data_IF_703167169767
#
_entry.id   IF_703167169767
#
_cell.length_a   1.000
_cell.length_b   1.000
_cell.length_c   1.000
_cell.angle_alpha   90.00
_cell.angle_beta   90.00
_cell.angle_gamma   90.00
#
_symmetry.space_group_name_H-M   'P 1'
#
loop_
_entity.id
_entity.type
_entity.pdbx_description
1 polymer ?
#
# COMPACT_ATOMS: atom_id res chain seq x y z
N UNK A 1 3.04 -5.71 -10.85
CA UNK A 1 2.50 -7.10 -10.85
C UNK A 1 1.09 -6.89 -11.49
N UNK A 2 0.67 -7.89 -11.46
CA UNK A 2 -0.66 -8.84 -11.63
C UNK A 2 -1.29 -9.57 -10.83
N UNK A 3 -2.40 -8.76 -10.23
CA UNK A 3 -3.18 -9.51 -8.90
C UNK A 3 -4.53 -10.06 -9.93
N UNK A 4 -4.92 -10.93 -9.62
CA UNK A 4 -6.20 -11.79 -10.16
C UNK A 4 -6.62 -12.26 -9.07
N UNK A 5 -7.67 -11.99 -8.47
CA UNK A 5 -8.82 -12.28 -7.32
C UNK A 5 -9.82 -13.66 -8.43
N UNK A 6 -9.47 -14.59 -8.26
CA UNK A 6 -10.45 -15.72 -8.60
C UNK A 6 -12.16 -15.42 -8.22
N UNK A 7 -12.66 -15.95 -8.67
CA UNK A 7 -14.65 -16.05 -7.84
C UNK A 7 -14.49 -16.89 -6.71
N UNK A 8 -15.15 -16.72 -5.54
CA UNK A 8 -15.35 -17.13 -4.57
C UNK A 8 -16.50 -16.84 -3.67
N UNK A 9 -16.81 -17.97 -3.29
CA UNK A 9 -18.13 -18.20 -2.75
C UNK A 9 -17.81 -17.35 -1.33
N UNK A 10 -16.93 -17.93 -0.66
CA UNK A 10 -16.75 -17.34 0.57
C UNK A 10 -15.56 -16.49 0.55
N UNK A 11 -15.52 -15.52 1.40
CA UNK A 11 -13.85 -14.71 1.83
C UNK A 11 -12.80 -15.25 2.69
N UNK A 12 -11.92 -15.71 1.78
CA UNK A 12 -10.33 -15.71 2.83
C UNK A 12 -10.55 -15.03 4.13
N UNK A 13 -10.85 -14.07 4.21
CA UNK A 13 -10.15 -13.29 5.43
C UNK A 13 -11.39 -12.01 5.80
N UNK A 14 -11.30 -11.93 7.09
CA UNK A 14 -12.42 -10.77 7.39
C UNK A 14 -11.01 -9.73 8.67
N UNK A 15 -11.41 -8.54 8.19
CA UNK A 15 -11.15 -7.77 8.88
C UNK A 15 -11.24 -7.67 10.44
N UNK A 16 -10.07 -7.91 11.14
CA UNK A 16 -10.30 -8.01 12.76
C UNK A 16 -10.35 -6.72 13.61
N UNK A 17 -10.48 -5.15 12.93
CA UNK A 17 -10.65 -4.40 13.25
C UNK A 17 -12.57 -3.68 13.08
N UNK A 18 -13.20 -4.52 11.86
CA UNK A 18 -14.26 -3.61 11.62
C UNK A 18 -15.67 -5.06 11.44
N UNK A 19 -14.84 -6.20 11.01
CA UNK A 19 -15.58 -7.35 10.43
C UNK A 19 -15.52 -7.64 9.48
N UNK A 20 -15.43 -6.71 8.46
CA UNK A 20 -15.34 -6.45 7.01
C UNK A 20 -14.48 -7.53 6.11
N UNK A 21 -15.47 -8.26 5.49
CA UNK A 21 -15.32 -9.34 4.26
C UNK A 21 -13.62 -8.82 3.85
N UNK A 22 -12.49 -8.94 3.51
CA UNK A 22 -11.91 -8.58 2.56
C UNK A 22 -10.73 -9.63 1.19
N UNK A 23 -10.98 -9.17 -0.08
CA UNK A 23 -9.85 -9.60 -0.90
C UNK A 23 -8.41 -9.53 -0.79
N UNK A 24 -8.09 -8.28 0.07
CA UNK A 24 -6.91 -7.73 0.16
C UNK A 24 -6.77 -7.36 1.74
N UNK A 25 -5.78 -7.58 2.75
CA UNK A 25 -5.56 -7.28 3.73
C UNK A 25 -5.61 -5.69 3.99
N UNK A 26 -5.65 -5.06 5.02
CA UNK A 26 -5.39 -3.39 5.04
C UNK A 26 -3.54 -3.69 5.63
N UNK A 27 -2.92 -2.72 4.76
CA UNK A 27 -1.41 -1.95 4.58
C UNK A 27 -1.55 -1.15 3.84
N UNK A 28 0.26 -0.69 3.67
CA UNK A 28 0.45 0.35 3.15
C UNK A 28 1.91 -0.15 1.95
N UNK A 29 1.87 0.42 1.08
CA UNK A 29 2.81 -0.08 0.14
C UNK A 29 4.22 0.41 0.50
N UNK A 30 5.61 -0.30 0.09
CA UNK A 30 6.88 0.21 0.80
C UNK A 30 7.39 1.09 -0.32
N UNK A 31 7.45 1.47 -1.71
CA UNK A 31 8.12 2.47 -2.71
C UNK A 31 7.50 3.66 -2.13
N UNK A 32 8.07 4.20 -3.21
CA UNK A 32 7.00 6.02 -3.29
C UNK A 32 6.41 6.42 -3.35
N UNK A 33 5.61 5.61 -4.58
CA UNK A 33 4.16 5.54 -4.94
C UNK A 33 3.91 4.20 -5.67
N UNK A 34 2.54 4.06 -5.82
CA UNK A 34 2.17 2.76 -6.04
C UNK A 34 0.98 3.51 -7.53
N UNK A 35 1.13 3.41 -9.28
CA UNK A 35 0.13 3.63 -10.22
C UNK A 35 -0.58 2.19 -10.37
N UNK A 36 -1.89 2.38 -10.14
CA UNK A 36 -2.75 1.26 -10.24
C UNK A 36 -3.54 1.59 -11.20
N UNK A 37 -3.91 0.67 -11.71
CA UNK A 37 -5.28 0.47 -12.35
C UNK A 37 -5.92 -0.81 -11.77
N UNK A 38 -7.34 -0.63 -11.93
CA UNK A 38 -8.36 -1.38 -11.70
C UNK A 38 -9.42 -1.47 -12.19
N UNK A 39 -9.80 -2.86 -12.16
CA UNK A 39 -11.17 -2.70 -13.55
C UNK A 39 -12.36 -2.28 -12.84
N UNK A 40 -13.35 -2.83 -13.73
CA UNK A 40 -14.80 -2.34 -13.64
C UNK A 40 -15.14 -2.66 -11.93
N UNK A 41 -14.99 -3.92 -11.10
CA UNK A 41 -15.22 -4.38 -10.23
C UNK A 41 -14.76 -3.42 -8.66
N UNK A 42 -14.13 -2.99 -8.94
CA UNK A 42 -13.50 -1.72 -7.98
C UNK A 42 -13.50 -2.70 -6.51
N UNK A 43 -14.54 -2.00 -5.65
CA UNK A 43 -13.49 -2.72 -3.91
C UNK A 43 -12.36 -1.75 -3.43
N UNK A 44 -11.24 -1.25 -3.71
CA UNK A 44 -10.34 -0.64 -3.32
C UNK A 44 -11.16 0.77 -2.46
N UNK A 45 -10.65 0.46 -1.52
CA UNK A 45 -10.66 1.22 -0.35
C UNK A 45 -9.31 2.08 0.37
N UNK A 46 -10.07 3.45 0.33
CA UNK A 46 -8.74 4.05 1.19
C UNK A 46 -8.72 4.27 2.55
N UNK A 47 -8.14 4.84 3.63
CA UNK A 47 -8.38 5.39 4.81
C UNK A 47 -7.60 6.73 5.39
N UNK A 48 -9.07 7.51 5.31
CA UNK A 48 -8.54 8.51 5.88
C UNK A 48 -7.83 8.87 7.20
N UNK A 49 -6.31 9.29 7.43
CA UNK A 49 -5.89 8.70 8.24
C UNK A 49 -5.96 10.05 9.50
N UNK A 50 -7.08 11.15 9.39
CA UNK A 50 -7.57 12.08 10.76
C UNK A 50 -8.99 11.63 11.28
N UNK A 51 -9.61 10.93 10.61
CA UNK A 51 -11.02 10.53 10.94
C UNK A 51 -11.19 9.08 10.89
N UNK A 52 -9.77 8.07 10.07
CA UNK A 52 -9.80 6.48 10.28
C UNK A 52 -11.28 6.30 9.65
N UNK A 53 -11.94 6.70 8.84
CA UNK A 53 -12.65 6.30 8.02
C UNK A 53 -12.62 5.99 6.91
N UNK A 54 -13.34 4.70 6.49
CA UNK A 54 -13.32 4.37 4.86
C UNK A 54 -13.37 4.93 3.79
N UNK A 55 -13.14 5.17 2.68
CA UNK A 55 -13.68 5.45 1.59
C UNK A 55 -13.36 4.89 0.31
N UNK A 56 -14.24 4.17 -0.18
CA UNK A 56 -14.55 3.74 -1.72
C UNK A 56 -13.31 4.01 -2.85
N UNK A 57 -12.91 3.87 -3.12
CA UNK A 57 -12.16 4.59 -4.37
C UNK A 57 -12.97 3.94 -5.81
N UNK A 58 -13.69 4.86 -6.28
CA UNK A 58 -14.19 4.37 -7.85
C UNK A 58 -13.59 4.20 -8.62
N UNK A 59 -14.03 2.99 -9.88
CA UNK A 59 -13.06 2.96 -10.94
C UNK A 59 -13.72 4.19 -11.91
N UNK A 60 -12.58 4.79 -12.51
CA UNK A 60 -12.56 5.49 -13.81
C UNK A 60 -11.92 4.59 -14.89
N UNK A 61 -12.53 4.48 -16.65
CA UNK A 61 -11.76 3.54 -17.36
C UNK A 61 -11.15 4.58 -17.75
N UNK A 62 -10.39 5.96 -17.81
CA UNK A 62 -9.64 7.36 -18.28
C UNK A 62 -8.82 7.37 -16.92
N UNK A 63 -8.45 6.83 -16.04
CA UNK A 63 -7.49 6.95 -15.00
C UNK A 63 -7.12 6.32 -14.31
N UNK A 64 -6.35 5.94 -13.49
CA UNK A 64 -5.03 5.68 -12.71
C UNK A 64 -5.24 5.90 -11.49
N UNK A 65 -5.22 5.00 -10.44
CA UNK A 65 -5.10 5.31 -9.39
C UNK A 65 -3.61 5.63 -8.46
N UNK A 66 -3.38 6.93 -7.72
CA UNK A 66 -1.84 6.60 -7.41
C UNK A 66 -2.31 6.68 -5.73
N UNK A 67 -1.22 6.16 -5.09
CA UNK A 67 -1.15 6.63 -4.08
C UNK A 67 0.46 6.56 -3.29
N UNK A 68 0.73 6.89 -2.10
CA UNK A 68 2.16 7.64 -1.52
C UNK A 68 2.64 6.07 -1.05
N UNK A 69 3.87 5.65 -0.25
CA UNK A 69 4.25 4.66 -0.18
C UNK A 69 4.91 5.30 0.97
N UNK A 70 5.43 3.88 1.86
CA UNK A 70 6.73 4.26 2.94
C UNK A 70 7.55 5.03 3.03
N UNK A 71 8.50 4.48 1.73
CA UNK A 71 9.78 5.35 0.89
C UNK A 71 9.19 6.77 1.21
N UNK A 72 8.62 7.18 0.51
CA UNK A 72 8.06 8.61 0.39
C UNK A 72 8.33 9.10 1.69
N UNK A 73 7.13 8.49 2.69
CA UNK A 73 6.74 9.12 3.59
C UNK A 73 8.05 9.34 4.45
N UNK A 74 9.46 8.36 4.69
CA UNK A 74 10.37 8.35 5.04
C UNK A 74 11.41 9.75 4.40
N UNK A 75 11.08 9.46 3.81
CA UNK A 75 12.08 10.95 2.76
C UNK A 75 11.36 12.20 2.27
N UNK A 76 10.12 12.67 3.00
CA UNK A 76 9.31 13.40 3.31
C UNK A 76 9.27 13.76 4.64
N UNK A 77 10.06 13.16 5.59
CA UNK A 77 10.38 13.23 7.15
C UNK A 77 9.08 13.03 7.83
N UNK A 78 7.87 12.27 7.10
CA UNK A 78 6.56 12.45 7.53
C UNK A 78 5.75 13.13 7.30
N UNK A 79 5.63 14.58 6.17
CA UNK A 79 5.15 15.04 5.36
C UNK A 79 3.87 14.39 4.66
N UNK A 80 4.33 13.86 3.82
CA UNK A 80 3.88 12.75 3.01
C UNK A 80 3.39 11.56 4.01
N UNK A 81 2.42 11.47 4.00
CA UNK A 81 2.13 10.02 4.55
C UNK A 81 1.73 8.77 3.84
N UNK A 82 2.63 7.52 3.63
CA UNK A 82 1.74 6.46 3.38
C UNK A 82 0.28 6.04 3.69
N UNK A 83 -0.82 5.74 2.33
CA UNK A 83 -2.07 5.62 2.24
C UNK A 83 -2.16 4.48 2.86
N UNK A 84 -2.78 3.88 4.16
CA UNK A 84 -3.73 2.25 5.05
C UNK A 84 -4.75 2.49 3.31
N UNK A 85 -4.91 1.12 2.63
CA UNK A 85 -5.77 1.02 1.68
C UNK A 85 -5.87 -0.70 2.02
N UNK A 86 -7.73 -0.72 1.20
CA UNK A 86 -7.57 -2.56 1.30
C UNK A 86 -8.29 -2.72 0.17
N UNK A 87 -8.57 -3.73 -0.27
CA UNK A 87 -9.56 -4.21 -0.93
C UNK A 87 -10.79 -5.65 -0.65
N UNK A 88 -11.86 -4.84 -0.59
CA UNK A 88 -13.07 -5.55 -0.02
C UNK A 88 -13.07 -7.03 -1.00
N UNK A 89 -13.67 -7.88 -0.23
CA UNK A 89 -14.14 -9.25 -0.88
C UNK A 89 -15.10 -8.87 -2.07
N UNK A 90 -14.85 -9.48 -3.41
CA UNK A 90 -16.20 -9.68 -4.13
C UNK A 90 -16.05 -10.82 -4.64
N UNK A 91 -17.43 -11.11 -4.73
CA UNK A 91 -18.03 -13.00 -5.45
C UNK A 91 -17.21 -13.37 -6.66
N UNK A 92 -16.95 -12.25 -7.58
CA UNK A 92 -17.12 -12.08 -8.65
C UNK A 92 -15.57 -11.94 -8.97
N UNK A 93 -14.49 -12.29 -9.96
CA UNK A 93 -13.64 -12.47 -10.49
C UNK A 93 -13.13 -10.73 -10.57
N UNK A 94 -11.71 -10.34 -10.33
CA UNK A 94 -11.17 -8.96 -10.07
C UNK A 94 -9.99 -9.10 -10.52
N UNK A 95 -9.74 -7.79 -11.33
CA UNK A 95 -8.14 -7.84 -11.94
C UNK A 95 -7.85 -6.46 -11.33
N UNK A 96 -6.52 -6.58 -10.62
CA UNK A 96 -5.70 -5.42 -10.88
C UNK A 96 -4.00 -5.00 -11.12
N UNK A 97 -3.80 -4.21 -11.64
CA UNK A 97 -2.65 -4.10 -11.80
C UNK A 97 -1.45 -2.95 -11.36
N UNK A 98 -0.85 -2.98 -10.21
CA UNK A 98 0.07 -2.22 -9.45
C UNK A 98 1.06 -1.84 -10.29
N UNK A 99 1.35 -0.59 -10.63
CA UNK A 99 3.20 -0.38 -10.70
C UNK A 99 3.80 0.40 -9.41
N UNK A 100 4.73 -0.07 -8.56
CA UNK A 100 5.53 -0.11 -7.78
C UNK A 100 6.72 0.84 -8.37
N UNK A 101 6.24 1.99 -8.08
CA UNK A 101 7.71 3.14 -8.07
C UNK A 101 8.98 2.69 -7.24
N UNK A 102 9.71 2.73 -7.02
CA UNK A 102 10.92 1.85 -5.97
C UNK A 102 11.95 2.44 -6.32
N UNK A 103 12.95 3.15 -4.84
CA UNK A 103 14.30 3.32 -5.10
C UNK A 103 15.17 2.15 -5.48
N UNK A 104 16.34 2.73 -5.52
CA UNK A 104 17.43 1.48 -5.66
C UNK A 104 17.47 0.87 -4.27
N UNK A 105 17.77 -0.49 -4.39
CA UNK A 105 18.37 -0.74 -3.47
C UNK A 105 19.81 0.11 -2.10
N UNK A 106 20.57 0.11 -2.79
CA UNK A 106 21.45 1.40 -2.15
C UNK A 106 21.00 2.59 -1.74
N UNK A 107 19.90 3.55 -1.78
CA UNK A 107 19.49 4.34 -2.13
C UNK A 107 19.08 4.71 -0.52
N UNK A 108 20.04 5.77 -0.10
CA UNK A 108 19.40 6.06 1.33
C UNK A 108 18.15 6.69 1.60
N UNK A 109 17.34 6.13 2.33
CA UNK A 109 16.14 7.25 3.04
C UNK A 109 16.27 8.14 3.52
N UNK A 110 17.40 9.42 3.36
CA UNK A 110 17.91 10.12 3.70
C UNK A 110 17.22 11.97 3.51
N UNK A 111 15.80 12.33 4.16
CA UNK A 111 15.46 13.99 3.99
C UNK A 111 16.12 14.74 3.25
N UNK A 112 17.31 14.96 3.98
CA UNK A 112 18.45 15.75 2.91
C UNK A 112 18.45 15.75 1.52
N UNK A 113 18.15 14.39 1.00
CA UNK A 113 18.06 14.08 -0.59
C UNK A 113 16.60 15.41 -1.25
N UNK A 114 15.74 16.00 -0.52
CA UNK A 114 14.81 16.70 -0.77
C UNK A 114 15.18 18.16 -0.09
N UNK A 115 16.21 18.39 0.31
CA UNK A 115 16.42 19.58 1.04
C UNK A 115 15.61 19.90 2.44
N UNK A 116 15.41 18.80 3.07
CA UNK A 116 14.44 18.59 4.53
C UNK A 116 15.64 18.87 5.28
N UNK A 117 15.73 19.95 6.44
CA UNK A 117 17.08 20.21 7.25
C UNK A 117 16.38 19.66 8.28
N UNK A 118 15.01 19.44 8.87
CA UNK A 118 14.72 19.50 10.23
C UNK A 118 15.08 18.19 10.78
N UNK A 119 15.34 17.70 11.90
CA UNK A 119 15.77 16.56 12.62
C UNK A 119 14.77 15.40 11.71
N UNK A 120 15.11 14.35 11.76
CA UNK A 120 14.71 12.94 11.13
C UNK A 120 13.70 12.67 12.46
N UNK A 121 12.74 12.35 11.69
CA UNK A 121 11.67 11.70 12.55
C UNK A 121 11.95 10.26 12.91
N UNK A 122 12.78 9.54 11.26
CA UNK A 122 12.50 8.00 10.97
C UNK A 122 14.06 7.80 11.06
N UNK A 123 14.66 6.60 11.49
CA UNK A 123 16.07 6.00 11.41
C UNK A 123 16.20 5.75 9.42
N UNK A 124 17.86 6.57 9.20
CA UNK A 124 18.06 6.74 7.79
C UNK A 124 18.82 5.36 8.08
N UNK A 125 18.34 4.41 6.75
CA UNK A 125 18.65 3.72 6.20
C UNK A 125 18.76 3.70 4.35
N UNK A 126 19.20 2.62 4.36
CA UNK A 126 19.37 2.35 3.04
C UNK A 126 18.04 1.13 2.15
N UNK A 127 17.38 1.35 1.10
CA UNK A 127 16.27 0.91 1.33
C UNK A 127 15.93 -0.45 1.47
N UNK A 128 17.24 -1.54 0.80
CA UNK A 128 17.22 -2.71 0.89
C UNK A 128 17.03 -2.93 2.26
N UNK A 129 17.42 -2.41 3.16
CA UNK A 129 17.67 -2.73 4.89
C UNK A 129 15.71 -2.42 5.16
N UNK A 130 15.25 -1.17 4.69
CA UNK A 130 13.96 -0.97 4.93
C UNK A 130 13.02 -1.74 4.18
N UNK A 131 12.86 -2.25 3.01
CA UNK A 131 12.43 -3.30 2.08
C UNK A 131 12.61 -4.64 3.32
N UNK A 132 13.49 -4.92 3.45
CA UNK A 132 13.74 -6.08 4.13
C UNK A 132 12.95 -6.20 5.46
N UNK A 133 13.34 -4.88 6.24
CA UNK A 133 12.82 -5.01 7.67
C UNK A 133 11.22 -4.80 7.46
N UNK A 134 10.32 -3.98 6.18
CA UNK A 134 9.21 -3.66 6.22
C UNK A 134 8.13 -5.67 5.72
N UNK A 135 8.91 -5.71 5.08
CA UNK A 135 8.40 -6.94 4.53
C UNK A 135 8.53 -8.13 5.27
N UNK A 136 9.45 -8.39 6.47
CA UNK A 136 8.75 -9.06 8.15
C UNK A 136 7.80 -8.62 8.38
N UNK A 137 7.42 -7.69 8.52
CA UNK A 137 5.80 -7.52 8.86
C UNK A 137 4.73 -7.79 7.97
N UNK A 138 4.95 -7.97 6.82
CA UNK A 138 3.35 -8.87 5.88
C UNK A 138 3.06 -10.65 6.55
N UNK A 139 2.71 -10.51 6.62
CA UNK A 139 1.73 -12.36 7.52
C UNK A 139 1.65 -13.23 6.04
N UNK A 140 1.72 -12.55 4.68
CA UNK A 140 2.49 -13.84 3.58
C UNK A 140 3.77 -13.78 3.57
N UNK A 141 4.27 -13.23 4.13
CA UNK A 141 5.79 -13.66 4.33
C UNK A 141 6.25 -14.62 5.63
N UNK A 142 5.42 -14.41 6.61
CA UNK A 142 5.73 -15.44 7.80
C UNK A 142 5.45 -16.38 7.61
N UNK A 143 4.37 -16.97 6.76
CA UNK A 143 4.27 -18.42 6.78
C UNK A 143 5.36 -18.94 5.77
N UNK A 144 6.97 -18.48 5.09
CA UNK A 144 7.61 -19.15 4.52
C UNK A 144 8.92 -19.89 5.15
N UNK A 145 8.52 -19.84 6.69
CA UNK A 145 9.72 -20.35 7.69
C UNK A 145 9.37 -21.62 8.26
#
# INVERSE_FOLDING_TARGET
RFNYYPKQEKPVEVSAQDGVALGCETHVDSGIMTILYQDKKGGLQVQNRHTGDWHDVPHDPNAFVINTGLALEYLTNGRMKATNHRVLFNQEERISIPFFFEPSYDFKLDPKCLEISESNIYNIENYEDFLTNSLKKFVEYDRAN
#
